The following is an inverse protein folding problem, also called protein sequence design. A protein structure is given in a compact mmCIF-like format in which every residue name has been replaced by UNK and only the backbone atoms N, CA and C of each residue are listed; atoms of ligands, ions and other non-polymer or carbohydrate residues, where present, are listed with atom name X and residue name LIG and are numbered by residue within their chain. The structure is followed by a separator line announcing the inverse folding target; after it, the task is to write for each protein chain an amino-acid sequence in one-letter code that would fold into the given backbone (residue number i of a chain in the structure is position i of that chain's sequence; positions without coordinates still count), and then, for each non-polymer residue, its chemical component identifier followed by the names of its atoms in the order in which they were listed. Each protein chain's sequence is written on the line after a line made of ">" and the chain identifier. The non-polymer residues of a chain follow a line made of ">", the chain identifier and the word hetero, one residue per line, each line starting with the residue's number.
data_IF_992986985283
#
_entry.id   IF_992986985283
#
_cell.length_a   1.000
_cell.length_b   1.000
_cell.length_c   1.000
_cell.angle_alpha   90.00
_cell.angle_beta   90.00
_cell.angle_gamma   90.00
#
_symmetry.space_group_name_H-M   'P 1'
#
loop_
_entity.id
_entity.type
_entity.pdbx_description
1 polymer ?
#
# COMPACT_ATOMS: atom_id res chain seq x y z
N UNK A 1 20.96 35.33 36.28
CA UNK A 1 21.24 34.25 36.98
C UNK A 1 20.14 33.63 35.78
N UNK A 2 20.73 33.08 34.45
CA UNK A 2 19.84 32.51 33.61
C UNK A 2 19.07 31.17 33.66
N UNK A 3 18.06 30.98 33.75
CA UNK A 3 17.58 29.25 33.66
C UNK A 3 17.44 28.65 32.62
N UNK A 4 18.20 27.78 31.83
CA UNK A 4 17.98 27.48 30.46
C UNK A 4 16.61 26.55 30.55
N UNK A 5 15.86 26.82 29.65
CA UNK A 5 14.80 25.95 29.72
C UNK A 5 14.83 25.59 28.51
N UNK A 6 15.79 23.97 29.04
CA UNK A 6 15.68 22.96 28.03
C UNK A 6 14.59 22.11 27.40
N UNK A 7 14.07 22.68 26.43
CA UNK A 7 12.87 22.33 25.80
C UNK A 7 13.01 20.44 25.16
N UNK A 8 12.43 19.98 26.26
CA UNK A 8 12.44 18.10 25.36
C UNK A 8 11.30 17.75 24.39
N UNK A 9 11.86 18.30 23.17
CA UNK A 9 10.93 18.21 22.20
C UNK A 9 10.87 16.28 22.49
N UNK A 10 9.57 16.07 22.87
CA UNK A 10 9.44 14.26 22.92
C UNK A 10 8.78 14.11 21.60
N UNK A 11 9.72 14.08 20.66
CA UNK A 11 9.38 13.13 19.55
C UNK A 11 8.75 11.49 20.15
N UNK A 12 7.49 11.75 20.13
CA UNK A 12 6.65 10.56 19.96
C UNK A 12 7.66 9.75 19.02
N UNK A 13 8.22 8.82 18.93
CA UNK A 13 8.78 7.74 18.31
C UNK A 13 7.49 6.69 18.12
N UNK A 14 6.49 7.53 17.29
CA UNK A 14 5.64 6.34 16.39
C UNK A 14 6.69 6.14 15.47
N UNK A 15 7.17 4.74 15.40
CA UNK A 15 8.13 4.32 13.99
C UNK A 15 7.40 4.60 12.85
N UNK A 16 7.10 5.89 12.41
CA UNK A 16 6.90 6.25 11.03
C UNK A 16 8.37 5.95 10.78
N UNK A 17 8.42 4.71 9.74
CA UNK A 17 8.92 4.94 8.36
C UNK A 17 8.66 6.30 7.58
N UNK A 18 9.90 7.32 7.90
CA UNK A 18 9.87 8.57 7.60
C UNK A 18 9.61 8.69 5.34
N UNK A 19 8.25 8.45 5.35
CA UNK A 19 8.09 8.66 4.43
C UNK A 19 8.23 9.81 3.56
N UNK A 20 8.65 9.68 2.45
CA UNK A 20 9.39 11.18 1.48
C UNK A 20 8.17 11.77 0.78
N UNK A 21 6.83 11.40 2.03
CA UNK A 21 5.72 12.63 2.37
C UNK A 21 6.39 13.56 2.84
N UNK A 22 6.22 14.51 2.59
CA UNK A 22 6.67 15.90 3.56
C UNK A 22 6.14 15.38 4.92
N UNK A 23 6.96 15.89 6.00
CA UNK A 23 6.22 15.57 7.16
C UNK A 23 5.96 16.34 7.20
N UNK A 24 4.01 16.50 6.79
CA UNK A 24 3.18 17.33 7.28
C UNK A 24 3.19 17.72 8.53
N UNK A 25 2.89 19.04 9.23
CA UNK A 25 3.27 19.06 10.57
C UNK A 25 2.04 18.74 11.61
N UNK A 26 2.15 17.46 11.71
CA UNK A 26 0.48 17.39 12.96
C UNK A 26 0.22 18.48 13.55
N UNK A 27 -1.39 18.35 13.82
CA UNK A 27 -2.02 19.41 14.47
C UNK A 27 -1.98 18.68 15.64
N UNK A 28 -1.01 19.36 17.06
CA UNK A 28 -1.61 18.80 18.36
C UNK A 28 -2.51 19.79 18.64
N UNK A 29 -3.44 18.88 18.77
CA UNK A 29 -4.78 19.50 19.83
C UNK A 29 -5.11 19.42 21.21
N UNK A 30 -3.92 18.40 21.77
CA UNK A 30 -3.63 18.62 23.06
C UNK A 30 -2.22 18.14 23.99
N UNK A 31 -1.58 18.67 24.37
CA UNK A 31 -0.31 18.54 25.23
C UNK A 31 0.02 18.87 26.65
N UNK A 32 -0.66 17.57 27.29
CA UNK A 32 -0.24 17.92 28.92
C UNK A 32 -0.27 16.89 29.86
N UNK A 33 0.56 16.94 30.58
CA UNK A 33 0.69 15.49 32.07
C UNK A 33 0.68 14.62 30.84
N UNK A 34 1.98 14.67 29.92
CA UNK A 34 2.39 13.03 29.42
C UNK A 34 1.24 12.46 28.51
N UNK A 35 0.67 13.29 28.13
CA UNK A 35 -0.66 13.34 27.53
C UNK A 35 -0.87 13.76 26.22
N UNK A 36 -0.88 13.25 24.40
CA UNK A 36 -1.04 13.97 23.38
C UNK A 36 -2.27 13.75 23.00
N UNK A 37 -3.01 14.43 21.74
CA UNK A 37 -3.60 13.97 20.89
C UNK A 37 -3.65 15.21 19.68
N UNK A 38 -3.28 14.49 18.68
CA UNK A 38 -3.26 15.23 17.48
C UNK A 38 -4.07 14.95 16.76
N UNK A 39 -3.64 15.61 14.99
CA UNK A 39 -4.38 15.52 13.76
C UNK A 39 -4.34 15.36 12.92
N UNK A 40 -3.73 14.25 11.97
CA UNK A 40 -2.98 14.57 10.85
C UNK A 40 -4.41 14.49 9.52
N UNK A 41 -3.67 14.71 7.72
CA UNK A 41 -4.83 14.52 7.41
C UNK A 41 -4.12 14.53 5.80
N UNK A 42 -4.41 14.22 4.95
CA UNK A 42 -4.20 14.05 3.48
C UNK A 42 -5.31 14.14 2.35
N UNK A 43 -5.09 15.38 1.73
CA UNK A 43 -6.07 15.79 0.51
C UNK A 43 -5.65 15.92 -0.91
N UNK A 44 -6.16 15.04 -1.78
CA UNK A 44 -5.32 15.22 -3.16
C UNK A 44 -6.58 15.45 -4.20
N UNK A 45 -6.40 16.12 -5.03
CA UNK A 45 -7.03 15.78 -6.51
C UNK A 45 -6.87 16.18 -7.97
N UNK A 46 -6.74 15.28 -9.01
CA UNK A 46 -6.15 15.00 -10.16
C UNK A 46 -6.76 15.06 -11.46
N UNK A 47 -6.66 16.20 -12.38
CA UNK A 47 -7.57 15.61 -13.82
C UNK A 47 -6.69 14.99 -14.62
N UNK A 48 -7.33 14.46 -14.94
CA UNK A 48 -7.18 12.64 -15.27
C UNK A 48 -7.48 12.83 -16.94
N UNK A 49 -6.88 12.47 -17.90
CA UNK A 49 -6.91 11.83 -19.08
C UNK A 49 -6.50 10.64 -19.96
N UNK A 50 -7.16 9.75 -19.63
CA UNK A 50 -6.83 8.19 -20.36
C UNK A 50 -7.32 8.18 -21.26
N UNK A 51 -6.51 7.69 -22.42
CA UNK A 51 -6.45 6.84 -23.70
C UNK A 51 -6.31 5.28 -23.41
N UNK A 52 -7.23 4.83 -23.52
CA UNK A 52 -7.86 3.05 -23.41
C UNK A 52 -7.71 2.72 -24.85
N UNK A 53 -6.77 1.85 -24.85
CA UNK A 53 -6.99 0.80 -26.07
C UNK A 53 -7.10 -0.59 -25.59
N UNK A 54 -7.98 -1.60 -26.15
CA UNK A 54 -8.46 -2.97 -25.28
C UNK A 54 -9.01 -3.94 -26.55
N UNK A 55 -8.47 -5.09 -26.02
CA UNK A 55 -9.16 -6.01 -26.97
C UNK A 55 -10.62 -6.28 -27.13
N UNK A 56 -10.76 -5.72 -28.37
CA UNK A 56 -12.54 -5.20 -29.03
C UNK A 56 -12.47 -3.18 -29.24
N UNK A 57 -12.00 -3.05 -30.15
CA UNK A 57 -12.39 -1.78 -30.85
C UNK A 57 -13.73 -0.84 -30.06
N UNK A 58 -14.53 -1.13 -29.50
CA UNK A 58 -15.74 -0.77 -29.13
C UNK A 58 -15.20 -0.59 -27.58
N UNK A 59 -14.46 -0.44 -26.90
CA UNK A 59 -13.60 -0.38 -25.54
C UNK A 59 -12.48 1.03 -25.95
N UNK A 60 -11.96 1.16 -26.80
CA UNK A 60 -10.83 2.08 -26.91
C UNK A 60 -11.61 3.61 -27.05
N UNK A 61 -11.32 4.53 -26.09
CA UNK A 61 -11.97 5.96 -26.56
C UNK A 61 -10.50 6.54 -25.17
N UNK A 62 -10.93 7.95 -25.16
CA UNK A 62 -10.41 8.92 -24.00
C UNK A 62 -11.15 9.20 -23.18
N UNK A 63 -10.60 8.97 -22.39
CA UNK A 63 -11.52 9.41 -21.06
C UNK A 63 -10.84 10.57 -20.32
N UNK A 64 -11.56 12.03 -19.41
CA UNK A 64 -11.25 12.84 -18.92
C UNK A 64 -12.40 12.39 -17.42
N UNK A 65 -11.51 12.81 -16.18
CA UNK A 65 -12.04 12.42 -15.13
C UNK A 65 -11.40 13.80 -14.04
N UNK A 66 -12.35 13.80 -13.07
CA UNK A 66 -11.33 14.13 -11.73
C UNK A 66 -11.42 13.24 -10.51
N UNK A 67 -10.30 12.92 -10.29
CA UNK A 67 -10.32 12.13 -9.45
C UNK A 67 -9.28 11.93 -8.28
N UNK A 68 -9.32 11.49 -6.73
CA UNK A 68 -8.11 11.42 -6.22
C UNK A 68 -6.67 10.35 -6.71
N UNK A 69 -5.81 10.58 -6.28
CA UNK A 69 -4.74 10.16 -7.04
C UNK A 69 -4.45 8.61 -5.77
N UNK A 70 -3.52 8.29 -5.77
CA UNK A 70 -2.93 6.54 -5.44
C UNK A 70 -2.79 6.51 -3.39
N UNK A 71 -2.37 7.67 -3.63
CA UNK A 71 -2.73 7.71 -1.71
C UNK A 71 -4.47 8.07 -1.43
N UNK A 72 -5.25 7.65 -1.27
CA UNK A 72 -6.31 8.04 -0.89
C UNK A 72 -6.73 9.37 0.17
N UNK A 73 -7.32 10.11 -0.12
CA UNK A 73 -7.89 11.30 0.92
C UNK A 73 -8.22 10.54 2.37
N UNK A 74 -7.81 11.56 3.58
CA UNK A 74 -7.98 10.40 4.61
C UNK A 74 -7.61 12.30 6.01
N UNK A 75 -8.95 11.69 7.02
CA UNK A 75 -8.01 12.42 8.35
C UNK A 75 -8.07 11.48 9.63
N UNK A 76 -6.93 11.75 10.09
CA UNK A 76 -6.33 10.64 11.35
C UNK A 76 -5.86 11.79 12.55
N UNK A 77 -6.34 10.60 13.66
CA UNK A 77 -6.04 11.26 14.89
C UNK A 77 -5.50 10.01 15.74
N UNK A 78 -4.40 10.96 16.36
CA UNK A 78 -3.34 9.99 17.34
C UNK A 78 -3.60 10.65 18.82
N UNK A 79 -2.88 9.23 19.42
CA UNK A 79 -3.24 9.32 20.65
C UNK A 79 -1.95 8.90 21.63
N UNK A 80 -1.44 9.48 22.35
CA UNK A 80 -0.04 9.44 23.17
C UNK A 80 -0.26 9.56 24.24
N UNK A 81 0.53 8.94 25.70
CA UNK A 81 0.46 8.72 26.16
C UNK A 81 1.27 8.04 27.64
N UNK A 82 2.39 8.37 28.38
CA UNK A 82 3.38 8.12 28.83
C UNK A 82 2.57 7.82 30.45
N UNK A 83 2.80 6.13 30.24
CA UNK A 83 2.57 5.83 32.06
C UNK A 83 3.86 5.07 32.18
N UNK A 84 4.43 5.48 33.49
CA UNK A 84 5.41 4.72 34.17
C UNK A 84 6.64 4.76 33.15
N UNK A 85 7.18 3.70 32.65
CA UNK A 85 8.12 3.09 31.93
C UNK A 85 6.99 2.88 30.45
N UNK A 86 6.12 2.52 30.47
CA UNK A 86 5.45 2.44 28.63
C UNK A 86 5.07 3.75 28.19
N UNK A 87 4.91 3.40 27.20
CA UNK A 87 4.37 4.49 26.49
C UNK A 87 3.14 3.99 25.47
N UNK A 88 1.58 4.15 25.82
CA UNK A 88 0.77 3.97 25.28
C UNK A 88 0.33 5.22 23.96
N UNK A 89 0.00 4.29 22.83
CA UNK A 89 0.26 4.95 21.35
C UNK A 89 -1.46 4.42 21.08
N UNK A 90 -2.29 5.01 19.94
CA UNK A 90 -3.26 5.14 19.20
C UNK A 90 -3.38 5.52 17.60
N UNK A 91 -4.03 5.27 17.23
CA UNK A 91 -4.49 5.67 15.58
C UNK A 91 -5.81 5.26 15.34
N UNK A 92 -6.86 6.30 14.78
CA UNK A 92 -8.11 6.09 14.07
C UNK A 92 -7.47 6.78 13.01
N UNK A 93 -7.94 6.42 11.53
CA UNK A 93 -8.12 7.17 10.07
C UNK A 93 -9.09 6.90 9.41
N UNK A 94 -9.75 7.92 9.29
CA UNK A 94 -10.98 7.77 8.22
C UNK A 94 -11.08 8.20 6.62
N UNK A 95 -10.72 6.98 5.79
CA UNK A 95 -10.26 7.24 4.32
C UNK A 95 -11.56 7.46 3.67
N UNK A 96 -11.37 8.82 2.87
CA UNK A 96 -13.14 8.61 1.47
C UNK A 96 -12.81 8.75 -0.05
N UNK A 97 -13.05 8.75 -0.08
CA UNK A 97 -13.41 8.75 -2.13
C UNK A 97 -14.03 10.08 -2.16
N UNK A 98 -13.07 10.61 -3.30
CA UNK A 98 -13.88 11.74 -3.93
C UNK A 98 -14.38 11.00 -5.14
N UNK A 99 -14.12 10.18 -5.52
CA UNK A 99 -14.30 9.64 -7.08
C UNK A 99 -15.23 9.23 -7.02
N UNK A 100 -16.19 9.90 -8.57
CA UNK A 100 -17.80 9.61 -8.86
C UNK A 100 -17.31 8.43 -9.68
N UNK A 101 -18.31 7.74 -9.62
CA UNK A 101 -19.27 6.40 -10.73
C UNK A 101 -19.70 7.43 -12.32
N UNK A 102 -19.58 6.62 -13.22
CA UNK A 102 -20.47 7.17 -14.21
C UNK A 102 -22.32 7.05 -13.94
N UNK A 103 -22.77 5.69 -13.38
CA UNK A 103 -23.68 5.03 -13.03
C UNK A 103 -24.47 5.77 -11.48
N UNK A 104 -23.97 5.93 -10.19
CA UNK A 104 -24.33 6.45 -9.23
C UNK A 104 -23.51 8.05 -8.65
N UNK A 105 -22.74 8.48 -8.77
CA UNK A 105 -22.22 9.72 -8.10
C UNK A 105 -21.25 9.31 -7.31
N UNK A 106 -20.97 9.86 -6.27
CA UNK A 106 -19.51 9.77 -5.19
C UNK A 106 -20.53 8.28 -4.50
N UNK A 107 -19.23 7.33 -4.77
CA UNK A 107 -19.79 5.93 -3.75
C UNK A 107 -19.31 6.26 -2.31
N UNK A 108 -19.90 6.88 -1.72
CA UNK A 108 -19.69 7.23 -0.05
C UNK A 108 -19.40 6.33 0.86
N UNK A 109 -18.25 5.62 0.78
CA UNK A 109 -18.00 4.85 2.10
C UNK A 109 -16.71 5.48 2.85
N UNK A 110 -17.01 5.10 4.33
CA UNK A 110 -15.93 5.80 4.96
C UNK A 110 -15.12 4.66 5.22
N UNK A 111 -14.06 4.61 4.70
CA UNK A 111 -13.45 3.29 4.93
C UNK A 111 -11.88 3.51 5.77
N UNK A 112 -12.45 2.35 7.05
CA UNK A 112 -11.11 2.60 8.36
C UNK A 112 -10.25 1.74 8.29
N UNK A 113 -9.08 2.16 7.27
CA UNK A 113 -8.00 1.60 7.52
C UNK A 113 -6.99 1.39 8.60
N UNK A 114 -7.13 2.16 9.53
CA UNK A 114 -6.28 2.01 11.16
C UNK A 114 -7.35 2.69 11.88
N UNK A 115 -6.83 1.99 12.99
CA UNK A 115 -8.00 1.63 14.39
C UNK A 115 -7.16 0.75 14.93
N UNK A 116 -6.32 1.68 15.62
CA UNK A 116 -5.30 0.35 16.45
C UNK A 116 -5.06 1.12 17.67
N UNK A 117 -4.48 0.29 18.93
CA UNK A 117 -3.76 1.01 20.18
C UNK A 117 -2.30 0.00 19.72
N UNK A 118 -1.10 1.19 20.82
CA UNK A 118 0.07 0.14 20.79
C UNK A 118 0.54 0.59 22.63
N UNK A 119 0.91 -0.76 22.86
CA UNK A 119 1.94 -0.54 24.14
C UNK A 119 3.22 -0.66 23.92
N UNK A 120 4.26 0.24 24.09
CA UNK A 120 5.67 -0.24 24.20
C UNK A 120 6.90 0.58 24.94
N UNK A 121 8.10 0.29 24.63
CA UNK A 121 8.52 0.39 25.86
C UNK A 121 10.28 -0.31 25.14
N UNK A 122 11.38 0.77 25.77
CA UNK A 122 12.40 0.52 25.02
C UNK A 122 13.42 -0.67 25.22
N UNK A 123 12.42 -2.17 26.04
CA UNK A 123 13.45 -2.94 26.30
C UNK A 123 12.79 -4.47 25.81
N UNK A 124 11.19 -4.16 25.06
CA UNK A 124 10.98 -5.39 25.14
C UNK A 124 9.87 -5.40 23.39
N UNK A 125 10.28 -3.54 23.06
CA UNK A 125 9.61 -3.11 21.57
C UNK A 125 7.89 -2.21 21.55
N UNK A 126 6.93 -2.90 20.51
CA UNK A 126 6.05 -2.64 20.71
C UNK A 126 4.93 -3.68 20.49
N UNK A 127 3.97 -3.52 20.80
CA UNK A 127 2.98 -4.41 20.92
C UNK A 127 1.56 -3.70 20.32
N UNK A 128 1.10 -3.53 18.84
CA UNK A 128 -0.10 -3.59 18.30
C UNK A 128 -1.01 -4.48 18.38
N UNK A 129 -2.15 -3.51 18.84
CA UNK A 129 -3.45 -4.38 18.97
C UNK A 129 -4.94 -3.36 17.73
N UNK A 130 -5.24 -4.12 17.05
CA UNK A 130 -6.53 -3.41 16.04
C UNK A 130 -6.34 -3.60 14.75
N UNK A 131 -6.73 -2.84 13.70
CA UNK A 131 -6.59 -2.65 12.41
C UNK A 131 -5.30 -2.17 12.25
N UNK A 132 -4.43 -2.21 11.51
CA UNK A 132 -3.16 -1.94 10.77
C UNK A 132 -3.29 -2.45 8.70
N UNK A 133 -2.68 -2.06 8.72
CA UNK A 133 -1.58 -2.53 7.03
C UNK A 133 -0.55 -3.80 6.98
N UNK A 134 -0.94 -5.01 6.83
CA UNK A 134 -0.34 -5.91 7.00
C UNK A 134 1.22 -6.10 7.16
N UNK A 135 2.12 -6.45 7.39
CA UNK A 135 3.79 -6.97 7.44
C UNK A 135 3.90 -6.95 5.57
N UNK A 136 2.89 -8.34 5.58
CA UNK A 136 3.60 -8.80 3.97
C UNK A 136 3.32 -7.48 2.95
N UNK A 137 4.55 -7.31 2.08
CA UNK A 137 4.40 -6.14 1.16
C UNK A 137 4.68 -4.41 1.38
N UNK A 138 4.16 -4.36 3.27
CA UNK A 138 4.17 -3.44 3.83
C UNK A 138 5.40 -2.06 3.22
N UNK A 139 6.35 -2.51 3.08
CA UNK A 139 7.51 -1.82 3.25
C UNK A 139 7.65 -1.71 1.62
N UNK A 140 6.97 -2.38 0.49
CA UNK A 140 7.30 -2.20 -0.74
C UNK A 140 6.12 -1.28 -0.86
N UNK A 141 4.94 -0.74 -0.63
CA UNK A 141 3.94 0.61 -0.64
C UNK A 141 4.43 1.51 -0.29
N UNK A 142 5.14 1.36 0.85
CA UNK A 142 5.19 2.69 1.90
C UNK A 142 6.53 3.39 1.15
N UNK A 143 7.48 2.29 -0.11
CA UNK A 143 8.81 2.78 0.06
C UNK A 143 8.66 3.47 -1.87
N UNK A 144 7.22 2.98 -2.37
CA UNK A 144 7.08 3.88 -3.54
C UNK A 144 7.27 5.21 -3.77
N UNK A 145 8.14 5.17 -4.57
CA UNK A 145 8.21 6.81 -5.35
C UNK A 145 7.34 7.74 -5.44
N UNK A 146 6.47 6.87 -6.47
CA UNK A 146 4.80 7.65 -6.63
C UNK A 146 3.73 7.47 -5.77
N UNK A 147 3.90 6.87 -4.49
CA UNK A 147 2.85 7.03 -3.45
C UNK A 147 1.96 8.59 -3.56
N UNK A 148 2.57 9.70 -3.48
CA UNK A 148 2.27 11.12 -3.68
C UNK A 148 1.64 11.18 -4.41
N UNK A 149 1.56 10.32 -6.27
CA UNK A 149 1.25 10.77 -7.43
C UNK A 149 -0.21 10.37 -7.45
N UNK A 150 -0.12 10.25 -8.67
CA UNK A 150 -1.63 9.68 -9.46
C UNK A 150 -1.95 7.97 -9.67
N UNK A 151 -0.53 7.55 -10.53
CA UNK A 151 -0.66 6.50 -10.87
C UNK A 151 -1.46 5.66 -11.94
N UNK A 152 -1.52 4.78 -11.88
CA UNK A 152 -1.73 3.65 -13.33
C UNK A 152 -3.74 3.10 -12.67
N UNK A 153 -4.43 3.27 -13.68
CA UNK A 153 -5.21 3.27 -14.05
C UNK A 153 -5.39 1.99 -15.36
N UNK A 154 -6.38 0.99 -15.13
CA UNK A 154 -6.86 -0.08 -15.92
C UNK A 154 -8.37 0.14 -16.08
N UNK A 155 -9.01 -0.12 -17.55
CA UNK A 155 -9.81 -0.27 -17.68
C UNK A 155 -10.67 -1.40 -17.47
N UNK A 156 -9.97 -2.52 -17.18
CA UNK A 156 -10.52 -4.09 -17.29
C UNK A 156 -10.48 -4.04 -15.69
N UNK A 157 -10.30 -3.19 -14.66
CA UNK A 157 -10.49 -3.01 -13.22
C UNK A 157 -11.21 -2.07 -13.41
N UNK A 158 -11.88 -1.95 -14.02
CA UNK A 158 -13.11 -1.06 -13.90
C UNK A 158 -12.50 0.29 -13.14
N UNK A 159 -11.20 0.71 -13.36
CA UNK A 159 -10.40 1.99 -12.73
C UNK A 159 -10.53 3.24 -13.02
N UNK A 160 -10.86 3.33 -14.54
CA UNK A 160 -10.47 4.59 -15.73
C UNK A 160 -12.28 5.45 -15.72
N UNK A 161 -13.45 4.70 -15.49
CA UNK A 161 -14.56 5.27 -15.61
C UNK A 161 -15.01 5.08 -14.14
N UNK A 162 -15.04 3.89 -13.22
CA UNK A 162 -15.05 3.64 -12.09
C UNK A 162 -15.41 4.28 -10.61
N UNK A 163 -15.97 4.01 -9.71
CA UNK A 163 -15.77 5.22 -8.46
C UNK A 163 -14.66 4.77 -7.88
N UNK A 164 -13.41 3.43 -7.95
CA UNK A 164 -12.28 3.01 -7.78
C UNK A 164 -11.21 4.01 -7.66
N UNK A 165 -10.03 4.14 -6.84
CA UNK A 165 -8.90 4.66 -7.14
C UNK A 165 -7.93 4.17 -7.46
N UNK A 166 -6.96 5.23 -8.18
CA UNK A 166 -6.13 4.30 -8.59
C UNK A 166 -5.31 3.08 -8.08
N UNK A 167 -4.46 2.17 -8.75
CA UNK A 167 -3.60 1.17 -7.78
C UNK A 167 -2.54 1.51 -8.02
N UNK A 168 -1.77 2.74 -8.40
CA UNK A 168 -0.35 3.26 -7.92
C UNK A 168 0.44 2.07 -8.97
N UNK A 169 1.39 1.34 -8.61
CA UNK A 169 1.80 0.22 -8.84
C UNK A 169 1.75 -1.17 -7.87
N UNK A 170 0.55 -1.32 -7.04
CA UNK A 170 -0.38 -2.53 -6.95
C UNK A 170 -0.54 -3.23 -8.21
N UNK A 171 0.01 -4.81 -7.73
CA UNK A 171 -0.46 -5.37 -8.77
C UNK A 171 0.63 -5.50 -9.94
N UNK A 172 1.17 -4.24 -10.06
CA UNK A 172 2.45 -4.54 -10.77
C UNK A 172 4.06 -4.40 -10.15
N UNK A 173 4.01 -5.24 -9.49
CA UNK A 173 5.57 -5.21 -8.76
C UNK A 173 5.20 -5.48 -7.25
N UNK A 174 4.14 -5.44 -6.39
CA UNK A 174 3.58 -5.88 -5.18
C UNK A 174 2.48 -6.02 -4.96
N UNK A 175 1.82 -6.88 -3.76
CA UNK A 175 0.89 -6.74 -3.33
C UNK A 175 0.06 -5.75 -2.47
N UNK A 176 -1.34 -5.31 -2.81
CA UNK A 176 -1.45 -4.16 -1.08
C UNK A 176 -1.61 -4.83 -0.16
N UNK A 177 -0.62 -4.74 0.89
CA UNK A 177 -0.85 -4.73 2.29
C UNK A 177 -1.83 -4.86 2.49
N UNK A 178 -2.78 -5.28 2.62
CA UNK A 178 -4.53 -4.38 2.81
C UNK A 178 -4.72 -4.57 4.57
N UNK A 179 -5.03 -3.83 4.88
CA UNK A 179 -5.42 -3.60 6.56
C UNK A 179 -6.48 -4.46 7.11
N UNK A 180 -6.10 -4.81 8.16
CA UNK A 180 -6.43 -6.23 8.52
C UNK A 180 -6.37 -6.03 10.17
N UNK A 181 -7.46 -6.60 11.04
CA UNK A 181 -7.27 -6.92 12.37
C UNK A 181 -5.96 -7.81 12.67
N UNK A 182 -5.17 -7.02 13.76
CA UNK A 182 -4.24 -7.88 13.63
C UNK A 182 -3.68 -7.82 15.60
N UNK A 183 -2.46 -8.51 15.76
CA UNK A 183 -1.94 -8.64 17.01
C UNK A 183 -0.38 -8.40 16.40
N UNK A 184 0.54 -7.43 16.33
CA UNK A 184 1.49 -7.74 16.12
C UNK A 184 2.63 -7.13 17.20
N UNK A 185 3.53 -8.02 17.37
CA UNK A 185 5.09 -6.99 17.60
C UNK A 185 6.02 -6.62 16.95
N UNK A 186 6.82 -5.29 17.56
CA UNK A 186 8.17 -4.92 16.47
C UNK A 186 9.08 -4.81 17.97
N UNK A 187 9.86 -5.33 17.48
CA UNK A 187 11.33 -5.13 18.29
C UNK A 187 11.81 -3.68 18.46
N UNK A 188 12.61 -3.67 19.31
CA UNK A 188 12.96 -2.47 19.51
C UNK A 188 14.18 -2.36 18.64
N UNK A 189 14.69 -0.78 18.33
CA UNK A 189 15.94 -0.98 17.05
C UNK A 189 17.11 -1.21 18.02
N UNK A 190 17.55 -2.64 17.08
CA UNK A 190 18.59 -3.21 17.57
C UNK A 190 20.41 -2.90 16.55
N UNK A 191 20.39 -1.22 16.64
CA UNK A 191 21.48 -0.72 15.81
C UNK A 191 21.08 -0.90 14.17
N UNK A 192 19.81 0.05 14.15
CA UNK A 192 18.98 0.08 12.54
C UNK A 192 18.19 -1.59 12.29
N UNK A 193 18.49 -2.53 12.53
CA UNK A 193 17.68 -4.12 12.69
C UNK A 193 16.29 -3.95 13.59
N UNK A 194 15.34 -4.31 13.01
CA UNK A 194 14.00 -4.47 13.84
C UNK A 194 13.15 -5.55 12.73
N UNK A 195 12.61 -6.14 13.65
CA UNK A 195 11.59 -7.33 13.32
C UNK A 195 10.20 -7.22 14.14
N UNK A 196 9.37 -7.74 13.19
CA UNK A 196 7.92 -7.37 13.18
C UNK A 196 7.57 -8.80 13.05
N UNK A 197 6.24 -9.23 14.16
CA UNK A 197 5.79 -10.52 13.72
C UNK A 197 4.75 -10.03 14.10
N UNK A 198 3.19 -11.12 13.60
CA UNK A 198 2.18 -10.84 13.76
C UNK A 198 0.89 -12.01 13.50
N UNK A 199 -0.31 -11.67 14.28
CA UNK A 199 -1.01 -12.96 13.60
C UNK A 199 -2.19 -11.65 13.23
N UNK A 200 -2.55 -12.23 12.18
CA UNK A 200 -3.46 -11.65 11.28
C UNK A 200 -5.09 -12.24 11.32
N UNK A 201 -6.22 -11.59 10.97
CA UNK A 201 -7.32 -12.78 10.62
C UNK A 201 -7.26 -12.76 9.39
N UNK A 202 -7.13 -13.70 9.47
CA UNK A 202 -6.87 -14.95 8.01
C UNK A 202 -8.52 -14.50 7.23
N UNK A 203 -8.05 -15.21 5.67
CA UNK A 203 -9.21 -14.71 4.48
C UNK A 203 -9.27 -15.51 4.03
N UNK A 204 -10.85 -16.04 3.52
CA UNK A 204 -11.40 -17.54 2.58
C UNK A 204 -10.60 -17.29 1.35
N UNK A 205 -9.89 -17.64 0.92
CA UNK A 205 -9.42 -18.31 -0.58
C UNK A 205 -9.96 -19.60 -1.60
N UNK A 206 -10.71 -20.66 -0.41
CA UNK A 206 -11.66 -21.29 -1.03
C UNK A 206 -13.39 -21.79 -1.41
N UNK A 207 -13.51 -20.46 -1.05
CA UNK A 207 -15.50 -20.27 -0.65
C UNK A 207 -15.67 -20.54 -1.66
N UNK A 208 -16.55 -21.31 -1.76
CA UNK A 208 -17.52 -22.39 -2.72
C UNK A 208 -18.95 -21.72 -2.32
N UNK A 209 -19.97 -21.28 -2.60
CA UNK A 209 -21.28 -20.88 -2.59
C UNK A 209 -22.09 -22.23 -2.67
N UNK A 210 -21.32 -23.08 -3.37
CA UNK A 210 -22.37 -24.26 -4.07
C UNK A 210 -21.85 -25.47 -3.07
N UNK A 211 -20.16 -25.62 -2.68
CA UNK A 211 -19.79 -26.58 -2.05
C UNK A 211 -19.29 -26.62 -0.96
N UNK A 212 -19.57 -26.50 0.36
CA UNK A 212 -19.55 -26.47 1.70
C UNK A 212 -19.16 -24.96 1.98
N UNK A 213 -18.00 -24.91 2.78
CA UNK A 213 -17.85 -23.37 3.50
C UNK A 213 -16.26 -23.75 3.83
N UNK A 214 -15.62 -22.42 3.62
CA UNK A 214 -14.46 -22.56 3.75
C UNK A 214 -14.42 -21.79 4.93
N UNK A 215 -13.09 -22.55 5.70
CA UNK A 215 -12.70 -21.70 7.48
C UNK A 215 -10.94 -22.02 7.51
N UNK A 216 -10.58 -21.20 8.57
CA UNK A 216 -8.89 -21.39 8.94
C UNK A 216 -9.15 -21.67 9.91
N UNK A 217 -8.36 -23.23 10.78
CA UNK A 217 -8.24 -23.38 12.07
C UNK A 217 -6.90 -22.58 12.68
N UNK A 218 -6.35 -21.84 12.00
CA UNK A 218 -4.88 -20.89 12.38
C UNK A 218 -5.07 -19.52 11.73
N UNK A 219 -4.67 -18.51 12.86
CA UNK A 219 -4.59 -17.11 12.28
C UNK A 219 -3.63 -17.30 10.87
N UNK A 220 -3.44 -16.11 9.89
CA UNK A 220 -2.80 -15.53 8.93
C UNK A 220 -1.34 -15.42 10.02
N UNK A 221 0.09 -15.59 9.63
CA UNK A 221 0.93 -15.40 10.27
C UNK A 221 1.53 -14.38 8.86
N UNK A 222 2.09 -13.52 9.89
CA UNK A 222 3.07 -11.83 8.87
C UNK A 222 4.45 -12.21 10.00
N UNK A 223 5.78 -11.48 9.16
CA UNK A 223 6.97 -11.37 9.50
C UNK A 223 7.16 -10.01 8.50
N UNK A 224 8.46 -9.36 9.09
CA UNK A 224 9.06 -8.23 8.48
C UNK A 224 10.23 -7.76 9.11
N UNK A 225 11.47 -8.40 8.52
CA UNK A 225 12.53 -7.66 8.62
C UNK A 225 13.06 -6.63 7.90
N UNK A 226 13.71 -5.56 8.68
CA UNK A 226 14.09 -3.98 7.98
C UNK A 226 15.74 -4.20 8.61
N UNK A 227 16.47 -3.67 7.96
CA UNK A 227 18.01 -2.76 8.04
C UNK A 227 18.34 -1.83 7.30
N UNK A 228 18.33 -0.68 8.02
CA UNK A 228 18.70 0.59 7.91
C UNK A 228 20.15 0.91 8.50
N UNK A 229 20.95 1.41 7.88
CA UNK A 229 22.39 1.78 7.99
C UNK A 229 22.93 2.81 7.03
N UNK A 230 23.99 2.84 7.06
CA UNK A 230 24.73 4.28 6.49
C UNK A 230 26.20 3.73 5.86
N UNK A 231 26.43 3.82 4.47
CA UNK A 231 27.52 3.50 4.20
C UNK A 231 28.03 4.81 2.81
N UNK A 232 29.07 4.93 3.00
CA UNK A 232 29.49 5.96 2.59
C UNK A 232 28.69 7.34 2.06
N UNK A 233 27.81 7.71 3.09
CA UNK A 233 27.46 8.82 2.90
C UNK A 233 25.61 9.02 2.24
N UNK A 234 25.55 7.26 2.30
CA UNK A 234 24.49 6.75 1.58
C UNK A 234 23.98 6.43 2.81
N UNK A 235 22.50 6.59 3.12
CA UNK A 235 21.32 6.03 3.67
C UNK A 235 20.78 4.76 2.75
N UNK A 236 20.94 3.64 3.34
CA UNK A 236 20.31 2.10 2.41
C UNK A 236 19.32 1.62 3.74
N UNK A 237 18.28 1.12 3.29
CA UNK A 237 17.10 0.61 3.73
C UNK A 237 17.08 -0.55 3.11
N UNK A 238 16.66 -1.80 3.56
CA UNK A 238 16.74 -3.10 2.98
C UNK A 238 15.29 -3.91 4.06
N UNK A 239 14.33 -5.01 3.26
CA UNK A 239 13.23 -5.58 3.88
C UNK A 239 13.06 -7.05 3.71
N UNK A 240 12.91 -7.47 4.25
CA UNK A 240 12.16 -8.74 3.81
C UNK A 240 10.95 -9.58 4.96
N UNK A 241 9.82 -9.53 4.49
CA UNK A 241 9.19 -9.56 4.95
C UNK A 241 8.11 -11.38 4.30
N UNK A 242 7.18 -11.80 4.82
CA UNK A 242 6.62 -13.49 4.70
C UNK A 242 5.39 -13.25 5.73
N UNK A 243 4.06 -14.04 4.56
CA UNK A 243 3.41 -14.56 4.95
C UNK A 243 2.94 -15.78 4.97
N UNK A 244 2.17 -16.39 5.91
CA UNK A 244 1.64 -18.05 5.50
C UNK A 244 0.06 -17.89 5.58
N UNK A 245 -0.85 -18.34 5.40
CA UNK A 245 -2.17 -19.30 5.78
C UNK A 245 -2.50 -20.16 5.10
N UNK A 246 -3.59 -21.28 5.85
CA UNK A 246 -4.33 -22.50 4.79
C UNK A 246 -6.06 -21.95 5.38
N UNK A 247 -5.93 -21.94 4.44
CA UNK A 247 -7.71 -22.24 4.09
C UNK A 247 -8.51 -23.49 3.53
N UNK A 248 -9.01 -24.06 4.46
CA UNK A 248 -10.15 -25.01 4.02
C UNK A 248 -11.22 -25.43 4.06
N UNK A 249 -12.14 -25.95 3.59
CA UNK A 249 -13.49 -26.37 3.30
C UNK A 249 -14.44 -27.72 4.24
N UNK A 250 -15.35 -27.18 4.73
CA UNK A 250 -15.95 -28.24 5.04
C UNK A 250 -16.30 -29.76 4.37
N UNK A 251 -16.59 -29.30 3.20
CA UNK A 251 -16.25 -30.56 1.77
C UNK A 251 -15.18 -31.11 1.63
N UNK A 252 -15.19 -31.84 1.74
CA UNK A 252 -13.78 -32.67 1.74
C UNK A 252 -13.45 -32.92 0.26
N UNK A 253 -14.42 -32.54 -0.29
CA UNK A 253 -14.04 -32.59 -1.83
C UNK A 253 -13.57 -31.28 -2.73
N UNK A 254 -13.11 -30.16 -1.87
CA UNK A 254 -12.52 -29.12 -2.40
C UNK A 254 -11.52 -29.19 -1.58
N UNK A 255 -10.20 -29.35 -2.11
CA UNK A 255 -9.02 -28.74 -1.67
C UNK A 255 -8.80 -27.78 -0.67
N UNK A 256 -7.94 -27.89 0.15
CA UNK A 256 -7.34 -27.02 0.74
C UNK A 256 -6.57 -26.06 -0.06
N UNK A 257 -5.87 -24.40 0.36
CA UNK A 257 -5.36 -23.76 -0.34
C UNK A 257 -4.49 -23.30 0.66
N UNK A 258 -3.19 -23.57 0.84
CA UNK A 258 -1.72 -22.92 1.19
C UNK A 258 -1.59 -21.71 0.39
N UNK A 259 -1.39 -20.72 1.38
CA UNK A 259 -1.18 -19.12 0.94
C UNK A 259 0.07 -18.72 1.42
N UNK A 260 1.40 -18.54 0.52
CA UNK A 260 2.32 -18.50 1.21
C UNK A 260 2.55 -17.12 0.26
N UNK A 261 3.96 -16.52 0.65
CA UNK A 261 4.54 -15.12 0.24
C UNK A 261 5.69 -14.58 0.64
N UNK A 262 6.27 -14.09 0.09
CA UNK A 262 7.83 -13.79 0.44
C UNK A 262 8.23 -12.24 -0.49
N UNK A 263 8.33 -10.87 0.43
CA UNK A 263 8.48 -9.95 -0.46
C UNK A 263 9.83 -9.40 0.10
N UNK A 264 10.97 -8.55 -0.86
CA UNK A 264 11.98 -7.96 -0.42
C UNK A 264 12.00 -6.77 -1.55
N UNK A 265 13.30 -5.69 -0.65
CA UNK A 265 13.70 -4.67 -1.43
C UNK A 265 15.05 -3.81 -0.52
N UNK A 266 15.36 -2.92 -1.54
CA UNK A 266 16.18 -2.30 -0.93
C UNK A 266 16.10 -0.81 -1.38
N UNK A 267 16.24 0.13 -0.57
CA UNK A 267 16.11 1.42 -1.20
C UNK A 267 17.60 2.50 -0.94
N UNK A 268 17.79 3.19 -1.64
CA UNK A 268 19.24 3.65 -1.41
C UNK A 268 19.31 5.07 -1.70
N UNK A 269 19.53 6.28 -0.12
CA UNK A 269 19.26 7.34 -1.01
C UNK A 269 20.35 8.32 -0.42
N UNK A 270 20.84 9.23 -1.41
CA UNK A 270 22.43 9.93 -1.17
C UNK A 270 22.35 11.20 -1.90
N UNK A 271 22.02 12.40 -0.98
CA UNK A 271 21.92 13.71 -1.20
C UNK A 271 20.35 13.87 -1.61
N UNK A 272 20.42 14.14 -3.34
CA UNK A 272 19.09 14.65 -3.73
C UNK A 272 18.36 13.10 -4.31
N UNK A 273 19.43 12.06 -4.58
CA UNK A 273 19.26 10.43 -5.52
C UNK A 273 18.31 9.40 -4.54
N UNK A 274 17.56 8.88 -5.08
CA UNK A 274 16.83 7.66 -4.35
C UNK A 274 16.61 6.91 -5.53
N UNK A 275 16.99 5.44 -4.80
CA UNK A 275 17.03 4.61 -5.83
C UNK A 275 16.18 3.51 -4.91
N UNK A 276 15.33 2.57 -5.39
CA UNK A 276 14.47 1.81 -5.42
C UNK A 276 14.34 0.61 -5.98
N UNK A 277 14.51 -0.54 -5.34
CA UNK A 277 14.37 -1.93 -5.99
C UNK A 277 14.10 -2.96 -5.16
N UNK A 278 12.64 -3.73 -5.32
CA UNK A 278 11.55 -4.23 -5.00
C UNK A 278 11.35 -5.34 -5.96
N UNK A 279 10.60 -6.60 -4.82
CA UNK A 279 9.64 -8.43 -5.33
C UNK A 279 9.01 -8.67 -4.62
N UNK A 280 8.36 -9.58 -4.67
CA UNK A 280 7.52 -10.91 -4.04
C UNK A 280 7.45 -11.69 -5.26
N UNK A 281 7.84 -12.66 -4.36
CA UNK A 281 6.74 -14.06 -4.96
C UNK A 281 5.90 -14.88 -4.27
N UNK A 282 4.69 -15.50 -4.67
CA UNK A 282 3.59 -15.77 -3.81
C UNK A 282 3.03 -16.96 -4.46
N UNK A 283 2.32 -17.72 -3.41
CA UNK A 283 1.75 -18.37 -3.91
C UNK A 283 0.24 -18.72 -3.38
N UNK A 284 -0.53 -18.98 -3.69
CA UNK A 284 -2.20 -18.82 -3.61
C UNK A 284 -2.38 -17.70 -3.09
N UNK A 285 -2.36 -16.17 -3.25
CA UNK A 285 -2.43 -14.91 -2.77
C UNK A 285 -2.64 -13.99 -4.36
N UNK A 286 -3.51 -13.44 -4.13
CA UNK A 286 -4.11 -12.63 -5.53
C UNK A 286 -2.50 -11.08 -5.27
N UNK A 287 -2.03 -11.22 -7.21
CA UNK A 287 -1.55 -10.24 -6.79
C UNK A 287 -1.42 -8.80 -6.81
N UNK A 288 -2.77 -8.37 -6.45
CA UNK A 288 -2.85 -6.71 -5.96
C UNK A 288 -3.63 -6.55 -4.70
N UNK A 289 -4.48 -7.75 -4.43
CA UNK A 289 -4.73 -7.76 -2.63
C UNK A 289 -3.93 -8.85 -1.67
N UNK A 290 -3.63 -8.70 -0.69
CA UNK A 290 -3.46 -9.80 -0.08
C UNK A 290 -4.53 -10.19 1.25
N UNK A 291 -6.01 -9.58 0.72
CA UNK A 291 -7.01 -10.21 1.31
C UNK A 291 -7.83 -11.08 0.25
N UNK A 292 -7.34 -11.16 -1.01
CA UNK A 292 -8.22 -11.98 -1.97
C UNK A 292 -9.08 -11.37 -2.27
N UNK A 293 -9.25 -10.48 -2.16
CA UNK A 293 -10.62 -9.33 -2.38
C UNK A 293 -11.70 -9.59 -3.65
N UNK A 294 -10.11 -9.81 -4.82
CA UNK A 294 -10.91 -9.92 -6.06
C UNK A 294 -11.09 -11.54 -6.60
N UNK A 295 -10.57 -12.37 -6.29
CA UNK A 295 -10.11 -13.90 -6.16
C UNK A 295 -10.77 -14.36 -4.85
N UNK A 296 -12.12 -14.69 -4.56
CA UNK A 296 -12.50 -15.49 -3.34
C UNK A 296 -12.04 -17.04 -3.47
N UNK A 297 -11.98 -17.61 -4.19
CA UNK A 297 -11.67 -18.74 -5.19
C UNK A 297 -10.55 -19.21 -5.65
N UNK A 298 -9.69 -18.48 -5.11
CA UNK A 298 -7.87 -18.41 -5.64
C UNK A 298 -7.52 -20.17 -5.23
N UNK A 299 -6.62 -20.44 -6.25
CA UNK A 299 -5.91 -22.18 -5.53
C UNK A 299 -4.49 -21.88 -5.45
N UNK A 300 -3.92 -22.82 -5.25
CA UNK A 300 -2.18 -22.59 -5.40
C UNK A 300 -1.60 -22.28 -6.39
N UNK A 301 -1.63 -21.24 -6.46
CA UNK A 301 -1.27 -20.20 -8.11
C UNK A 301 -0.08 -19.23 -8.14
N UNK A 302 0.52 -20.03 -8.61
CA UNK A 302 2.23 -18.57 -8.46
C UNK A 302 2.42 -17.12 -9.20
N UNK A 303 2.17 -16.37 -8.45
CA UNK A 303 2.57 -15.07 -8.61
C UNK A 303 4.00 -14.65 -8.36
N UNK A 304 4.57 -13.82 -9.47
CA UNK A 304 5.45 -13.11 -8.92
C UNK A 304 6.48 -11.76 -10.00
N UNK A 305 6.61 -10.48 -8.72
CA UNK A 305 6.47 -9.31 -9.65
C UNK A 305 8.03 -8.79 -8.82
N UNK A 306 8.02 -7.66 -9.35
CA UNK A 306 9.39 -6.39 -9.15
C UNK A 306 8.79 -5.05 -9.77
N UNK A 307 9.72 -4.48 -8.61
CA UNK A 307 9.60 -2.67 -9.10
C UNK A 307 10.69 -2.29 -9.13
N UNK A 308 11.22 -1.28 -10.07
CA UNK A 308 12.28 -0.33 -9.77
C UNK A 308 12.10 1.08 -10.35
N UNK A 309 12.55 2.00 -9.09
CA UNK A 309 12.00 3.03 -9.37
C UNK A 309 13.67 4.19 -8.87
N UNK A 310 13.13 5.13 -9.39
CA UNK A 310 14.29 6.20 -9.03
C UNK A 310 13.80 7.74 -9.37
N UNK A 311 14.28 8.53 -8.03
CA UNK A 311 14.01 9.73 -8.26
C UNK A 311 15.04 10.48 -8.20
N UNK A 312 15.22 11.86 -8.06
CA UNK A 312 15.84 13.24 -7.91
C UNK A 312 15.20 14.44 -7.59
N UNK A 313 15.68 14.14 -6.41
CA UNK A 313 15.24 16.25 -5.51
C UNK A 313 16.01 17.01 -5.91
N UNK A 314 15.60 18.04 -6.63
CA UNK A 314 16.19 19.35 -6.47
C UNK A 314 15.69 21.01 -6.10
N UNK A 315 16.13 21.14 -4.95
CA UNK A 315 15.31 21.98 -4.56
C UNK A 315 14.03 21.75 -3.79
N UNK A 316 12.96 22.56 -4.54
CA UNK A 316 11.35 22.72 -3.84
C UNK A 316 11.21 21.17 -5.30
N UNK A 317 11.64 20.53 -6.48
CA UNK A 317 11.27 19.77 -7.67
C UNK A 317 11.66 18.31 -7.40
N UNK A 318 11.09 17.51 -7.14
CA UNK A 318 11.21 15.65 -7.74
C UNK A 318 11.24 15.57 -9.03
N UNK A 319 11.22 15.08 -9.79
CA UNK A 319 11.00 13.88 -11.18
C UNK A 319 11.35 12.27 -10.11
N UNK A 320 10.36 11.50 -10.71
CA UNK A 320 10.24 10.06 -10.34
C UNK A 320 10.46 9.53 -11.73
N UNK A 321 10.85 8.18 -11.89
CA UNK A 321 10.30 7.22 -13.18
C UNK A 321 10.45 5.81 -11.85
N UNK A 322 9.62 5.27 -12.44
CA UNK A 322 8.90 3.98 -12.15
C UNK A 322 8.50 3.09 -13.11
N UNK A 323 9.52 1.67 -12.86
CA UNK A 323 8.93 0.64 -13.90
C UNK A 323 8.57 -0.72 -12.76
N UNK A 324 7.29 -1.32 -13.52
CA UNK A 324 6.55 -2.57 -12.72
C UNK A 324 6.18 -3.53 -13.15
N UNK A 325 6.61 -4.65 -13.29
CA UNK A 325 6.35 -5.80 -13.40
C UNK A 325 5.54 -7.25 -12.67
N UNK A 326 4.84 -7.92 -13.28
CA UNK A 326 4.11 -8.92 -12.14
C UNK A 326 3.33 -9.51 -13.29
N UNK A 327 3.76 -11.04 -12.85
CA UNK A 327 3.38 -12.09 -13.70
C UNK A 327 2.56 -13.10 -12.80
N UNK A 328 1.55 -13.35 -13.24
CA UNK A 328 0.21 -14.06 -12.45
C UNK A 328 -0.31 -15.51 -13.23
N UNK A 329 -0.26 -16.33 -12.85
CA UNK A 329 -0.51 -17.43 -13.49
C UNK A 329 -1.93 -17.85 -13.41
N UNK A 330 -2.48 -16.86 -12.70
CA UNK A 330 -3.93 -16.94 -12.48
C UNK A 330 -5.01 -17.88 -11.65
N UNK A 331 -5.89 -18.52 -11.64
CA UNK A 331 -6.35 -19.10 -10.49
C UNK A 331 -6.89 -20.78 -11.00
N UNK A 332 -6.02 -21.11 -11.79
CA UNK A 332 -5.94 -22.11 -12.49
C UNK A 332 -7.77 -22.65 -13.02
N UNK A 333 -8.56 -21.72 -12.84
CA UNK A 333 -9.73 -21.97 -13.24
C UNK A 333 -10.15 -21.44 -14.35
N UNK A 334 -10.65 -22.18 -15.14
CA UNK A 334 -11.71 -21.71 -16.12
C UNK A 334 -13.25 -21.71 -15.66
N UNK A 335 -13.41 -21.26 -14.74
CA UNK A 335 -15.01 -21.27 -14.05
C UNK A 335 -16.20 -20.51 -15.48
N UNK A 336 -17.08 -21.40 -15.98
CA UNK A 336 -17.76 -21.11 -16.66
C UNK A 336 -17.92 -19.62 -16.56
N UNK A 337 -17.85 -19.24 -17.70
CA UNK A 337 -18.05 -17.29 -18.02
C UNK A 337 -16.81 -16.45 -17.34
N UNK A 338 -15.82 -17.49 -16.74
CA UNK A 338 -14.65 -16.37 -16.32
C UNK A 338 -13.38 -16.87 -16.62
N UNK A 339 -12.75 -16.26 -18.15
CA UNK A 339 -11.25 -16.34 -18.77
C UNK A 339 -10.57 -16.70 -17.34
N UNK A 340 -9.65 -17.51 -17.41
CA UNK A 340 -8.58 -17.59 -16.78
C UNK A 340 -7.92 -16.18 -16.47
N UNK A 341 -7.50 -15.29 -15.33
CA UNK A 341 -6.85 -14.36 -15.42
C UNK A 341 -5.49 -14.49 -15.14
N UNK A 342 -5.18 -15.39 -15.96
CA UNK A 342 -3.63 -15.51 -15.92
C UNK A 342 -3.33 -13.98 -17.13
N UNK A 343 -1.94 -13.44 -16.64
CA UNK A 343 -1.96 -12.49 -17.07
C UNK A 343 -0.41 -12.26 -16.84
N UNK A 344 0.61 -11.08 -17.60
CA UNK A 344 1.08 -10.58 -17.39
C UNK A 344 1.04 -8.60 -17.05
N UNK A 345 1.29 -8.04 -15.89
CA UNK A 345 0.75 -6.58 -15.93
C UNK A 345 1.74 -5.96 -15.63
N UNK A 346 2.02 -5.36 -16.40
CA UNK A 346 3.25 -4.08 -16.69
C UNK A 346 2.70 -2.58 -16.49
N UNK A 347 4.06 -1.90 -15.38
CA UNK A 347 3.65 -0.34 -15.30
C UNK A 347 4.49 0.69 -16.03
N UNK A 348 4.55 1.59 -16.25
CA UNK A 348 5.55 2.70 -16.38
C UNK A 348 5.14 3.87 -16.07
N UNK A 349 5.79 4.61 -15.60
CA UNK A 349 5.38 5.79 -14.78
C UNK A 349 6.64 6.71 -14.99
N UNK A 350 6.29 8.32 -15.24
CA UNK A 350 6.99 8.99 -14.58
C UNK A 350 6.72 10.66 -13.86
N UNK A 351 6.87 10.84 -13.30
CA UNK A 351 6.08 11.62 -11.70
C UNK A 351 6.97 13.24 -12.11
N UNK A 352 6.53 14.41 -11.71
CA UNK A 352 7.04 15.74 -11.16
C UNK A 352 6.39 16.20 -10.51
N UNK A 353 7.12 16.44 -9.09
CA UNK A 353 6.65 17.01 -7.71
C UNK A 353 7.26 18.27 -7.60
N UNK A 354 6.76 19.04 -7.53
CA UNK A 354 6.78 20.68 -7.15
C UNK A 354 6.01 21.29 -5.98
N UNK A 355 6.94 21.27 -4.38
CA UNK A 355 6.83 21.41 -3.35
C UNK A 355 6.28 23.50 -3.58
N UNK A 356 5.57 23.72 -3.27
CA UNK A 356 4.82 24.79 -2.83
C UNK A 356 5.56 25.44 -1.79
N UNK A 357 4.94 24.63 -0.55
CA UNK A 357 5.51 25.12 0.82
C UNK A 357 5.11 23.44 1.31
N UNK A 358 5.28 23.64 2.91
CA UNK A 358 5.34 22.06 3.78
C UNK A 358 4.20 21.49 3.08
N UNK A 359 3.32 22.07 2.99
CA UNK A 359 2.20 21.29 3.24
C UNK A 359 1.08 21.25 2.10
N UNK A 360 1.82 22.20 0.86
CA UNK A 360 1.22 21.52 -1.01
C UNK A 360 2.30 21.46 -1.54
N UNK A 361 1.93 20.66 -2.40
CA UNK A 361 2.11 20.00 -3.50
C UNK A 361 1.54 19.94 -4.80
N UNK A 362 1.92 20.30 -6.16
CA UNK A 362 1.95 20.44 -7.42
C UNK A 362 2.15 18.50 -7.90
N UNK A 363 1.49 18.10 -8.48
CA UNK A 363 1.94 16.59 -9.28
C UNK A 363 1.53 16.70 -10.65
N UNK A 364 2.47 16.60 -11.53
CA UNK A 364 2.28 15.92 -12.93
C UNK A 364 2.66 14.87 -13.49
N UNK A 365 2.22 13.75 -13.77
CA UNK A 365 2.60 12.46 -14.24
C UNK A 365 1.86 11.67 -15.53
N UNK A 366 2.52 11.09 -16.12
CA UNK A 366 2.13 9.96 -17.34
C UNK A 366 2.72 8.57 -16.27
N UNK A 367 1.49 7.75 -17.03
CA UNK A 367 1.49 6.47 -16.83
C UNK A 367 0.94 5.39 -17.88
N UNK A 368 1.64 4.54 -18.23
CA UNK A 368 1.37 3.53 -18.87
C UNK A 368 1.18 2.44 -18.08
N UNK A 369 -0.14 1.79 -18.65
CA UNK A 369 -0.67 0.29 -17.88
C UNK A 369 -0.85 -0.73 -19.02
N UNK A 370 0.03 -1.90 -18.80
CA UNK A 370 -0.74 -3.03 -19.64
C UNK A 370 -1.01 -4.43 -19.10
N UNK A 371 -1.54 -4.85 -19.89
CA UNK A 371 -2.17 -6.57 -19.67
C UNK A 371 -1.67 -7.34 -20.64
N UNK A 372 -1.12 -8.15 -20.68
CA UNK A 372 -0.96 -9.51 -21.80
C UNK A 372 -1.38 -10.48 -21.08
N UNK A 373 -2.54 -10.94 -21.78
CA UNK A 373 -3.64 -11.92 -21.59
C UNK A 373 -2.62 -13.45 -21.74
N UNK A 374 -2.32 -14.08 -21.19
CA UNK A 374 -1.33 -15.41 -21.65
C UNK A 374 -2.23 -16.12 -22.41
N UNK A 375 -3.69 -16.71 -21.98
CA UNK A 375 -4.07 -17.63 -22.67
C UNK A 375 -5.72 -17.00 -23.01
N UNK A 376 -5.90 -16.15 -22.81
CA UNK A 376 -7.41 -15.23 -22.71
C UNK A 376 -6.86 -13.84 -23.48
N UNK A 377 -6.51 -13.90 -25.07
CA UNK A 377 -6.43 -12.30 -25.22
C UNK A 377 -7.48 -11.19 -25.63
N UNK A 378 -8.59 -11.49 -24.79
CA UNK A 378 -9.93 -10.62 -24.74
C UNK A 378 -9.33 -9.75 -23.13
N UNK A 379 -8.48 -10.16 -22.41
CA UNK A 379 -7.45 -9.48 -21.27
C UNK A 379 -6.32 -8.41 -21.74
N UNK A 380 -5.93 -8.13 -22.97
CA UNK A 380 -4.85 -7.21 -23.84
C UNK A 380 -5.68 -6.07 -23.08
N UNK A 381 -4.40 -5.07 -22.65
CA UNK A 381 -4.87 -3.68 -22.32
C UNK A 381 -3.89 -2.65 -22.63
N UNK A 382 -3.67 -1.77 -23.02
CA UNK A 382 -2.66 -0.82 -23.00
C UNK A 382 -2.97 0.67 -23.18
N UNK A 383 -3.64 0.75 -21.61
CA UNK A 383 -4.24 2.39 -20.63
C UNK A 383 -2.58 3.34 -20.57
N UNK A 384 -2.97 4.21 -21.12
CA UNK A 384 -1.90 5.45 -21.09
C UNK A 384 -2.98 6.52 -20.26
N UNK A 385 -2.31 7.15 -19.16
CA UNK A 385 -3.08 8.37 -18.53
C UNK A 385 -1.74 9.20 -17.69
N UNK A 386 -2.46 10.79 -18.50
CA UNK A 386 -2.27 12.14 -17.90
C UNK A 386 -2.58 12.22 -16.51
N UNK A 387 -2.00 12.93 -15.38
CA UNK A 387 -2.57 13.69 -14.07
C UNK A 387 -1.73 14.73 -14.13
N UNK A 388 -2.66 15.91 -13.60
CA UNK A 388 -2.21 16.83 -13.10
C UNK A 388 -3.04 17.19 -11.90
N UNK A 389 -2.49 17.49 -10.97
CA UNK A 389 -3.36 17.82 -9.63
C UNK A 389 -2.60 18.28 -8.22
N UNK A 390 -3.06 18.41 -7.23
CA UNK A 390 -2.46 19.00 -5.97
C UNK A 390 -2.74 17.91 -5.02
N UNK A 391 -1.61 18.29 -3.86
CA UNK A 391 -1.88 17.44 -2.64
C UNK A 391 -1.59 18.10 -1.69
N UNK A 392 -2.34 18.25 -0.36
CA UNK A 392 -2.41 18.80 0.50
C UNK A 392 -2.32 17.87 1.71
N UNK A 393 -1.21 17.97 2.80
CA UNK A 393 -1.07 17.08 3.87
C UNK A 393 -0.97 18.30 4.83
N UNK A 394 -1.23 17.72 6.03
CA UNK A 394 -0.80 18.59 7.63
C UNK A 394 -0.64 17.36 8.57
#
# INVERSE_FOLDING_TARGET
>A
MNKNKACYSLLAAATALAFSLPAAAEIVLYDKDGTTFSTDGYFNAFYVNSDVDRAGEQFDRKQSRVKMGFLPNYIGFNFGKQVDDIKLGGRSSFWVTINDSEQNGTGTAIDVRQFYATASNDQWGEVLFGKDFGLFARSNILLDELLAGYGQVSDTLVLVDGGGVSFGNIGTGYPYPFPTSQITWRSPDMSGLRIAAGIMDPVDTNDSSSTGKAYQENPRFETEITYQFEVGGAQIYSWLNAMQQTSENTDSSVEDVDSSGIGYGVQARMGGLSLTASGFQAEGINPFFTNNLTEPTLREVDSDGYLLQGSYRFGKNRIALSYGKTKDDGNGQVAVGRPSLAADYETRGVAYFRDINDNLKLVAELNQFEIDGKNNPALDEDTRTFAVGAVLAF
#
